data_IF_428512266769
#
_entry.id   IF_428512266769
#
_cell.length_a   1.000
_cell.length_b   1.000
_cell.length_c   1.000
_cell.angle_alpha   90.00
_cell.angle_beta   90.00
_cell.angle_gamma   90.00
#
_symmetry.space_group_name_H-M   'P 1'
#
loop_
_entity.id
_entity.type
_entity.pdbx_description
1 polymer ?
#
# COMPACT_ATOMS: atom_id res chain seq x y z
N UNK A 1 20.74 3.81 -17.98
CA UNK A 1 19.97 3.44 -16.89
C UNK A 1 20.20 4.67 -16.10
N UNK A 2 19.35 4.52 -15.64
CA UNK A 2 19.52 5.64 -13.78
C UNK A 2 19.66 5.15 -12.81
N UNK A 3 20.86 4.64 -12.52
CA UNK A 3 21.09 4.57 -11.39
C UNK A 3 20.98 4.84 -9.45
N UNK A 4 19.40 4.71 -9.47
CA UNK A 4 18.88 5.28 -8.54
C UNK A 4 19.74 4.44 -7.03
N UNK A 5 20.60 4.96 -6.72
CA UNK A 5 20.61 4.40 -5.34
C UNK A 5 19.83 4.30 -4.63
N UNK A 6 19.25 3.37 -3.88
CA UNK A 6 17.98 2.87 -2.93
C UNK A 6 19.09 2.67 -1.71
N UNK A 7 18.49 3.94 -0.93
CA UNK A 7 19.29 4.46 0.54
C UNK A 7 18.11 3.32 1.61
N UNK A 8 18.63 2.56 2.90
CA UNK A 8 18.16 2.11 3.73
C UNK A 8 17.40 3.41 4.21
N UNK A 9 16.31 3.12 4.28
CA UNK A 9 15.77 4.02 5.45
C UNK A 9 14.44 2.88 6.86
N UNK A 10 14.51 3.60 7.70
CA UNK A 10 13.81 2.87 8.48
C UNK A 10 12.27 2.42 8.10
N UNK A 11 11.86 1.19 8.85
CA UNK A 11 10.74 0.74 8.35
C UNK A 11 9.45 1.84 9.01
N UNK A 12 8.49 1.22 8.24
CA UNK A 12 7.65 1.63 8.51
C UNK A 12 6.69 1.12 10.58
N UNK A 13 6.46 1.62 10.66
CA UNK A 13 5.62 1.40 12.33
C UNK A 13 4.41 1.31 12.22
N UNK A 14 3.95 0.58 13.01
CA UNK A 14 2.23 0.61 13.47
C UNK A 14 2.01 1.94 14.44
N UNK A 15 1.16 2.83 14.07
CA UNK A 15 0.59 4.09 14.21
C UNK A 15 -0.77 3.71 14.29
N UNK A 16 -1.08 3.61 15.53
CA UNK A 16 -2.65 3.66 16.43
C UNK A 16 -3.26 4.82 15.54
N UNK A 17 -2.88 6.07 15.69
CA UNK A 17 -3.53 7.29 15.11
C UNK A 17 -3.91 6.89 13.44
N UNK A 18 -3.07 6.48 12.72
CA UNK A 18 -2.87 5.98 11.17
C UNK A 18 -4.03 5.35 11.31
N UNK A 19 -4.25 3.97 11.59
CA UNK A 19 -5.07 3.08 11.78
C UNK A 19 -6.73 3.41 12.18
N UNK A 20 -6.59 4.77 13.14
CA UNK A 20 -8.03 5.25 13.63
C UNK A 20 -8.37 6.25 12.26
N UNK A 21 -7.49 7.11 11.74
CA UNK A 21 -7.71 8.04 10.69
C UNK A 21 -8.15 7.10 9.63
N UNK A 22 -7.84 6.06 8.95
CA UNK A 22 -7.75 5.30 7.79
C UNK A 22 -9.26 4.70 8.03
N UNK A 23 -9.69 4.23 9.37
CA UNK A 23 -11.29 3.34 9.17
C UNK A 23 -12.28 4.70 9.80
N UNK A 24 -11.68 5.69 9.84
CA UNK A 24 -12.65 6.93 10.24
C UNK A 24 -12.84 7.13 8.37
N UNK A 25 -11.98 7.04 7.68
CA UNK A 25 -11.92 7.45 6.13
C UNK A 25 -13.03 6.81 5.39
N UNK A 26 -12.58 4.93 5.88
CA UNK A 26 -13.55 4.24 5.38
C UNK A 26 -14.91 4.19 5.60
N UNK A 27 -15.24 4.31 7.13
CA UNK A 27 -16.23 4.67 7.53
C UNK A 27 -17.15 5.69 6.67
N UNK A 28 -16.76 6.86 6.69
CA UNK A 28 -17.19 7.92 5.91
C UNK A 28 -17.77 7.76 4.48
N UNK A 29 -16.76 7.01 3.89
CA UNK A 29 -16.69 6.25 2.86
C UNK A 29 -18.03 5.22 2.52
N UNK A 30 -18.07 5.07 3.75
CA UNK A 30 -19.13 3.72 3.46
C UNK A 30 -20.94 4.12 3.60
N UNK A 31 -20.76 5.19 4.45
CA UNK A 31 -22.29 6.24 4.97
C UNK A 31 -22.21 7.79 4.20
N UNK A 32 -21.40 8.31 3.60
CA UNK A 32 -21.64 8.97 2.67
C UNK A 32 -21.63 8.95 1.29
N UNK A 33 -21.13 7.51 0.79
CA UNK A 33 -20.78 6.98 -0.35
C UNK A 33 -19.91 7.43 -1.44
N UNK A 34 -18.88 6.92 -1.97
CA UNK A 34 -17.41 7.22 -3.09
C UNK A 34 -17.94 7.15 -3.96
N UNK A 35 -17.22 7.73 -5.27
CA UNK A 35 -17.08 7.79 -6.24
C UNK A 35 -16.04 6.56 -7.07
N UNK A 36 -16.57 5.53 -7.37
CA UNK A 36 -15.73 4.43 -8.09
C UNK A 36 -15.01 4.82 -9.15
N UNK A 37 -13.66 5.06 -9.39
CA UNK A 37 -13.49 5.54 -10.93
C UNK A 37 -13.61 4.04 -11.94
N UNK A 38 -12.96 3.05 -11.94
CA UNK A 38 -13.44 2.13 -12.81
C UNK A 38 -14.76 1.75 -13.32
N UNK A 39 -15.66 1.80 -12.21
CA UNK A 39 -16.98 1.60 -13.13
C UNK A 39 -17.96 3.38 -13.49
N UNK A 40 -17.26 4.11 -12.93
CA UNK A 40 -17.77 5.70 -12.96
C UNK A 40 -18.89 5.92 -12.43
N UNK A 41 -19.17 4.85 -11.33
CA UNK A 41 -20.40 5.29 -10.61
C UNK A 41 -20.46 5.62 -9.30
N UNK A 42 -20.95 6.47 -8.79
CA UNK A 42 -21.27 6.68 -7.39
C UNK A 42 -21.60 5.05 -6.53
N UNK A 43 -21.23 5.05 -5.69
CA UNK A 43 -21.23 3.58 -4.74
C UNK A 43 -21.85 4.36 -3.37
N UNK A 44 -23.21 3.69 -3.22
CA UNK A 44 -23.38 4.16 -1.36
C UNK A 44 -24.04 2.69 -0.41
N UNK A 45 -23.19 1.98 -0.16
CA UNK A 45 -22.84 0.86 0.75
C UNK A 45 -23.55 0.40 1.67
N UNK A 46 -23.88 1.86 2.55
CA UNK A 46 -24.53 1.86 3.11
C UNK A 46 -26.58 1.93 3.17
N UNK A 47 -26.52 1.76 2.22
CA UNK A 47 -28.24 2.13 1.50
C UNK A 47 -28.13 0.88 0.86
N UNK A 48 -30.32 0.95 0.93
CA UNK A 48 -30.62 -0.42 0.10
C UNK A 48 -31.86 0.22 -0.60
N UNK A 49 -32.31 -0.29 -2.00
CA UNK A 49 -33.27 0.74 -2.93
C UNK A 49 -34.71 0.16 -2.48
N UNK A 50 -35.41 0.89 -2.65
CA UNK A 50 -36.87 0.50 -2.04
C UNK A 50 -37.69 0.88 -3.08
N UNK A 51 -38.22 0.22 -3.88
CA UNK A 51 -39.63 0.27 -5.34
C UNK A 51 -40.06 -0.19 -5.09
N UNK A 52 -41.46 0.95 -5.84
CA UNK A 52 -42.87 0.74 -5.76
C UNK A 52 -43.40 0.49 -7.01
N UNK A 53 -44.95 0.14 -7.25
CA UNK A 53 -45.74 0.65 -8.69
C UNK A 53 -46.19 1.78 -8.52
N UNK A 54 -46.34 2.43 -8.03
CA UNK A 54 -46.38 3.82 -7.54
C UNK A 54 -45.77 4.87 -6.73
N UNK A 55 -46.09 6.29 -7.35
CA UNK A 55 -45.72 7.22 -5.57
C UNK A 55 -46.24 6.90 -4.25
N UNK A 56 -47.75 6.63 -4.34
CA UNK A 56 -48.50 6.28 -3.27
C UNK A 56 -47.73 5.15 -2.08
N UNK A 57 -47.71 4.02 -3.04
CA UNK A 57 -47.63 2.43 -2.55
C UNK A 57 -45.86 2.94 -1.81
N UNK A 58 -45.21 3.91 -2.42
CA UNK A 58 -43.88 4.11 -2.27
C UNK A 58 -43.46 4.25 -0.87
N UNK A 59 -44.33 5.78 -0.55
CA UNK A 59 -45.09 6.60 0.18
C UNK A 59 -45.34 5.86 1.06
N UNK A 60 -46.20 4.81 1.30
CA UNK A 60 -46.67 3.46 2.57
C UNK A 60 -45.38 2.90 2.70
N UNK A 61 -44.87 2.16 1.62
CA UNK A 61 -43.60 1.62 2.23
C UNK A 61 -42.28 2.35 2.98
N UNK A 62 -41.81 3.90 2.60
CA UNK A 62 -41.22 4.69 3.12
C UNK A 62 -41.48 4.94 4.71
N UNK A 63 -43.11 4.59 5.23
CA UNK A 63 -43.82 4.85 6.38
C UNK A 63 -43.51 3.50 6.79
N UNK A 64 -43.73 2.72 6.78
CA UNK A 64 -43.05 1.23 6.90
C UNK A 64 -41.52 0.95 7.52
N UNK A 65 -41.26 1.79 6.47
CA UNK A 65 -39.22 1.70 6.87
C UNK A 65 -39.19 2.30 7.84
N UNK A 66 -39.31 3.58 8.05
CA UNK A 66 -39.55 4.61 8.79
C UNK A 66 -39.82 4.19 10.43
N UNK A 67 -41.01 3.19 10.63
CA UNK A 67 -41.48 2.76 11.39
C UNK A 67 -40.22 1.53 12.38
N UNK A 68 -39.58 0.73 10.82
CA UNK A 68 -38.40 0.04 11.54
C UNK A 68 -37.05 0.50 11.75
N UNK A 69 -37.01 2.36 12.09
CA UNK A 69 -35.85 2.56 12.22
C UNK A 69 -34.81 2.93 11.13
N UNK A 70 -34.98 2.33 10.05
CA UNK A 70 -35.06 2.76 8.75
C UNK A 70 -34.89 4.18 8.02
N UNK A 71 -33.75 5.16 8.09
CA UNK A 71 -34.34 6.19 7.51
C UNK A 71 -33.94 6.62 5.86
N UNK A 72 -34.77 7.61 5.09
CA UNK A 72 -34.25 8.16 4.16
C UNK A 72 -32.85 8.31 4.00
N UNK A 73 -32.15 7.81 2.82
CA UNK A 73 -31.14 8.25 2.28
C UNK A 73 -31.26 9.46 1.52
N UNK A 74 -30.69 10.74 2.31
CA UNK A 74 -31.13 12.19 1.37
C UNK A 74 -30.10 12.63 0.24
N UNK A 75 -28.93 12.16 0.40
CA UNK A 75 -28.07 12.48 -0.86
C UNK A 75 -28.56 11.82 -2.46
N UNK A 76 -29.75 10.86 -1.97
CA UNK A 76 -29.81 10.55 -3.71
C UNK A 76 -31.57 11.08 -3.41
N UNK A 77 -31.58 11.26 -4.57
CA UNK A 77 -33.54 11.71 -5.28
C UNK A 77 -33.91 10.50 -4.97
N UNK A 78 -35.25 10.76 -4.58
CA UNK A 78 -36.59 9.99 -5.36
C UNK A 78 -36.72 10.15 -6.60
N UNK A 79 -36.67 9.00 -7.37
CA UNK A 79 -37.09 9.42 -9.00
C UNK A 79 -38.42 7.71 -9.13
N UNK A 80 -39.28 8.14 -9.95
CA UNK A 80 -39.76 7.72 -11.04
C UNK A 80 -39.50 7.19 -12.45
N UNK A 81 -38.91 5.81 -12.64
CA UNK A 81 -39.10 5.18 -13.70
C UNK A 81 -40.13 5.69 -14.57
N UNK A 82 -39.45 5.88 -15.77
CA UNK A 82 -40.35 6.04 -17.19
C UNK A 82 -41.69 4.94 -17.61
N UNK A 83 -41.10 4.14 -16.79
CA UNK A 83 -42.00 2.53 -16.61
C UNK A 83 -43.25 2.40 -15.67
N UNK A 84 -43.08 3.73 -15.06
CA UNK A 84 -44.57 3.91 -13.84
C UNK A 84 -43.85 3.39 -12.58
N UNK A 85 -42.96 2.50 -12.08
CA UNK A 85 -41.99 2.52 -10.88
C UNK A 85 -41.57 3.34 -10.39
N UNK A 86 -41.37 3.69 -8.95
CA UNK A 86 -41.19 4.78 -8.33
C UNK A 86 -40.00 4.07 -6.94
N UNK A 87 -38.80 4.62 -7.14
CA UNK A 87 -38.21 4.27 -6.01
C UNK A 87 -37.31 5.15 -5.08
N UNK A 88 -37.21 4.98 -3.84
CA UNK A 88 -35.95 5.84 -3.08
C UNK A 88 -35.33 5.04 -2.43
N UNK A 89 -34.24 5.30 -1.53
CA UNK A 89 -33.26 4.98 -1.07
C UNK A 89 -33.09 5.46 0.61
N UNK A 90 -32.94 4.27 1.10
CA UNK A 90 -33.15 3.83 3.07
C UNK A 90 -32.05 3.44 3.49
N UNK A 91 -31.11 3.66 4.37
CA UNK A 91 -30.28 3.08 5.11
C UNK A 91 -30.85 1.47 5.89
N UNK A 92 -29.66 1.04 5.35
CA UNK A 92 -29.65 -0.62 5.91
C UNK A 92 -29.98 -0.57 7.47
N UNK A 93 -30.79 -1.68 8.07
CA UNK A 93 -30.66 -1.77 9.61
C UNK A 93 -29.51 -1.83 9.88
N UNK A 94 -29.57 -0.93 11.22
CA UNK A 94 -28.59 -0.44 12.15
C UNK A 94 -27.52 -1.20 12.36
N UNK A 95 -27.74 -2.70 12.99
CA UNK A 95 -27.01 -4.21 12.99
C UNK A 95 -26.15 -4.48 11.41
N UNK A 96 -27.18 -4.50 10.06
CA UNK A 96 -26.40 -4.53 9.31
C UNK A 96 -25.01 -3.57 8.71
N UNK A 97 -25.30 -2.10 9.61
CA UNK A 97 -24.51 -1.29 9.16
C UNK A 97 -23.29 -1.67 10.38
N UNK A 98 -23.56 -1.79 11.18
CA UNK A 98 -22.65 -2.29 12.28
C UNK A 98 -21.55 -3.51 11.91
N UNK A 99 -22.09 -4.29 11.10
CA UNK A 99 -21.74 -5.65 10.74
C UNK A 99 -20.51 -5.39 9.87
N UNK A 100 -21.09 -4.75 8.93
CA UNK A 100 -20.92 -3.96 7.71
C UNK A 100 -19.46 -3.36 7.83
N UNK A 101 -19.09 -2.22 8.62
CA UNK A 101 -18.20 -1.39 9.76
C UNK A 101 -17.01 -2.39 10.30
N UNK A 102 -17.88 -2.86 10.69
CA UNK A 102 -17.10 -3.91 11.88
C UNK A 102 -16.05 -4.99 10.87
N UNK A 103 -16.55 -5.70 9.90
CA UNK A 103 -15.78 -6.52 8.49
C UNK A 103 -14.64 -5.38 7.86
N UNK A 104 -15.68 -3.86 7.90
CA UNK A 104 -14.33 -3.26 6.84
C UNK A 104 -13.88 -2.65 7.80
N UNK A 105 -13.57 -2.51 8.96
CA UNK A 105 -12.61 -2.08 9.92
C UNK A 105 -10.83 -3.14 9.99
N UNK A 106 -11.86 -4.97 10.17
CA UNK A 106 -11.42 -5.62 10.44
C UNK A 106 -9.82 -5.52 8.92
N UNK A 107 -10.77 -5.30 8.16
CA UNK A 107 -10.06 -5.76 6.56
C UNK A 107 -8.99 -4.38 6.33
N UNK A 108 -9.58 -2.93 7.09
CA UNK A 108 -8.83 -2.01 6.83
C UNK A 108 -7.16 -2.27 7.66
N UNK A 109 -7.31 -3.12 9.02
CA UNK A 109 -6.52 -3.21 10.12
C UNK A 109 -5.37 -4.24 9.21
N UNK A 110 -6.21 -5.08 8.96
CA UNK A 110 -5.08 -6.17 7.82
C UNK A 110 -4.21 -5.71 6.69
N UNK A 111 -5.10 -4.78 5.87
CA UNK A 111 -4.24 -4.19 4.83
C UNK A 111 -3.41 -3.28 5.48
N UNK A 112 -3.41 -2.72 6.56
CA UNK A 112 -2.50 -1.81 7.28
C UNK A 112 -1.03 -2.55 7.46
N UNK A 113 -1.50 -3.97 8.11
CA UNK A 113 -0.58 -4.45 8.90
C UNK A 113 0.20 -5.32 7.36
N UNK A 114 -0.38 -5.61 6.65
CA UNK A 114 0.07 -5.89 5.39
C UNK A 114 1.47 -5.02 4.72
N UNK A 115 0.77 -3.84 4.59
CA UNK A 115 1.71 -2.45 3.96
C UNK A 115 2.86 -2.58 4.98
N UNK A 116 2.56 -2.92 6.37
CA UNK A 116 4.11 -2.89 7.27
C UNK A 116 4.81 -3.90 7.28
N UNK A 117 4.21 -4.96 6.45
CA UNK A 117 5.15 -5.86 6.68
C UNK A 117 6.05 -5.81 5.15
N UNK A 118 4.85 -5.53 3.93
CA UNK A 118 5.63 -5.14 2.75
C UNK A 118 6.83 -3.95 2.52
N UNK A 119 6.71 -3.60 3.39
CA UNK A 119 7.62 -2.26 3.65
C UNK A 119 8.81 -3.14 4.85
N UNK A 120 8.69 -3.63 5.46
CA UNK A 120 9.81 -4.07 6.09
C UNK A 120 11.09 -5.50 5.06
N UNK A 121 10.22 -6.09 5.00
CA UNK A 121 10.62 -6.86 3.49
C UNK A 121 11.27 -6.08 2.62
N UNK A 122 10.48 -4.66 2.07
CA UNK A 122 11.79 -4.20 0.99
C UNK A 122 12.49 -3.56 1.36
N UNK A 123 13.06 -3.11 2.96
CA UNK A 123 13.89 -2.46 3.44
C UNK A 123 14.70 -3.52 3.83
N UNK A 124 14.92 -4.91 3.93
CA UNK A 124 15.31 -6.28 4.76
C UNK A 124 16.25 -6.51 2.77
N UNK A 125 15.16 -6.61 2.28
CA UNK A 125 16.09 -6.80 0.83
C UNK A 125 16.87 -5.60 0.42
N UNK A 126 16.90 -4.30 0.63
CA UNK A 126 17.42 -3.27 0.01
C UNK A 126 18.92 -3.40 1.09
N UNK A 127 18.28 -3.32 2.64
CA UNK A 127 19.62 -3.61 3.73
C UNK A 127 20.48 -5.13 3.38
N UNK A 128 20.48 -6.15 2.85
CA UNK A 128 20.99 -7.36 2.51
C UNK A 128 21.79 -6.94 1.09
N UNK A 129 20.96 -6.55 -0.10
CA UNK A 129 21.67 -6.25 -1.35
C UNK A 129 23.07 -4.77 -0.58
N UNK A 130 23.06 -4.01 -0.08
CA UNK A 130 24.30 -3.52 0.57
C UNK A 130 25.42 -3.65 1.23
N UNK A 131 24.87 -4.73 1.94
CA UNK A 131 26.01 -5.58 3.05
C UNK A 131 26.23 -6.42 1.76
N UNK A 132 25.86 -7.33 0.74
CA UNK A 132 26.39 -7.94 -0.36
C UNK A 132 27.44 -6.95 -0.91
N UNK A 133 27.15 -6.24 -1.41
CA UNK A 133 27.85 -5.00 -2.26
C UNK A 133 29.15 -4.66 -1.48
N UNK A 134 29.00 -4.24 0.06
CA UNK A 134 30.05 -4.01 1.00
C UNK A 134 31.07 -5.22 1.07
N UNK A 135 30.33 -6.04 0.96
CA UNK A 135 31.37 -7.74 1.51
C UNK A 135 32.22 -7.81 0.31
N UNK A 136 31.35 -7.59 -0.93
CA UNK A 136 32.42 -8.04 -2.17
C UNK A 136 33.47 -6.49 -2.37
N UNK A 137 33.42 -5.42 -2.40
CA UNK A 137 34.07 -4.23 -2.56
C UNK A 137 35.50 -4.81 -1.27
N UNK A 138 34.97 -5.30 -0.20
CA UNK A 138 35.95 -5.62 0.64
C UNK A 138 37.00 -6.66 0.17
N UNK A 139 36.27 -7.49 -0.40
CA UNK A 139 37.14 -8.60 -1.20
C UNK A 139 37.85 -8.49 -2.38
N UNK A 140 37.33 -7.62 -3.18
CA UNK A 140 37.76 -7.32 -4.19
C UNK A 140 39.14 -6.29 -3.72
N UNK A 141 39.18 -5.46 -3.10
CA UNK A 141 40.24 -4.74 -2.48
C UNK A 141 41.33 -5.48 -1.94
N UNK A 142 40.68 -6.18 -1.15
CA UNK A 142 41.90 -7.72 -0.49
C UNK A 142 42.98 -8.34 -1.63
N UNK A 143 41.75 -8.18 -2.67
CA UNK A 143 42.49 -9.09 -4.33
C UNK A 143 43.23 -8.19 -4.57
N UNK A 144 42.92 -7.00 -4.95
CA UNK A 144 43.85 -5.92 -5.36
C UNK A 144 45.09 -5.47 -4.98
N UNK A 145 45.40 -5.84 -3.53
CA UNK A 145 46.23 -5.08 -2.54
C UNK A 145 47.19 -6.56 -2.55
N UNK A 146 46.51 -7.85 -2.55
CA UNK A 146 47.43 -8.99 -2.84
C UNK A 146 47.99 -8.64 -4.03
N UNK A 147 47.67 -8.73 -5.31
CA UNK A 147 48.26 -8.23 -6.55
C UNK A 147 49.05 -7.45 -6.67
N UNK A 148 49.05 -6.01 -6.02
CA UNK A 148 49.64 -5.42 -6.03
C UNK A 148 51.43 -5.49 -5.23
N UNK A 149 50.71 -5.99 -3.92
CA UNK A 149 52.31 -6.89 -3.40
C UNK A 149 53.02 -7.72 -3.83
N UNK A 150 52.67 -8.12 -4.75
CA UNK A 150 52.80 -9.49 -5.90
C UNK A 150 53.50 -8.78 -6.88
N UNK A 151 52.79 -7.71 -7.75
CA UNK A 151 53.90 -6.95 -8.67
C UNK A 151 55.25 -6.09 -7.76
N UNK A 152 54.52 -5.47 -6.65
CA UNK A 152 55.74 -4.70 -6.34
C UNK A 152 56.95 -5.20 -6.16
N UNK A 153 56.62 -6.58 -5.59
CA UNK A 153 57.76 -7.39 -5.09
C UNK A 153 58.61 -7.72 -6.21
N UNK A 154 57.64 -8.80 -7.43
CA UNK A 154 58.06 -8.79 -8.51
C UNK A 154 59.25 -7.76 -9.47
N UNK A 155 58.50 -6.72 -9.12
CA UNK A 155 59.52 -5.07 -10.19
C UNK A 155 60.72 -5.15 -8.88
N UNK A 156 60.68 -5.23 -7.90
CA UNK A 156 61.65 -4.85 -6.84
C UNK A 156 62.97 -6.33 -7.26
N UNK A 157 62.30 -7.36 -7.36
CA UNK A 157 63.54 -8.62 -7.72
C UNK A 157 63.92 -8.26 -8.91
N UNK A 158 63.52 -8.40 -10.06
CA UNK A 158 63.81 -7.47 -11.11
C UNK A 158 64.53 -6.37 -11.33
N UNK A 159 64.26 -5.30 -10.33
CA UNK A 159 65.40 -4.51 -10.52
C UNK A 159 66.55 -4.82 -9.70
N UNK A 160 66.27 -5.26 -8.73
CA UNK A 160 67.51 -6.07 -8.09
C UNK A 160 68.52 -7.15 -9.07
N UNK A 161 68.07 -7.73 -9.57
CA UNK A 161 68.41 -8.44 -11.03
C UNK A 161 69.03 -7.85 -12.03
N UNK A 162 68.03 -6.84 -12.59
CA UNK A 162 69.11 -5.71 -13.29
C UNK A 162 70.30 -4.83 -12.95
N UNK A 163 70.42 -4.73 -11.62
CA UNK A 163 71.34 -4.18 -10.79
C UNK A 163 72.75 -5.51 -11.00
N UNK A 164 72.60 -5.87 -10.37
CA UNK A 164 73.53 -7.54 -10.54
C UNK A 164 74.03 -7.46 -12.06
N UNK A 165 73.56 -7.57 -13.06
CA UNK A 165 73.82 -8.21 -14.24
C UNK A 165 74.74 -6.81 -14.59
N UNK A 166 74.33 -4.93 -14.38
CA UNK A 166 75.01 -4.22 -14.45
C UNK A 166 76.66 -3.81 -13.30
N UNK A 167 76.49 -4.59 -12.45
CA UNK A 167 77.51 -4.81 -11.32
C UNK A 167 79.11 -6.29 -12.42
N UNK A 168 78.09 -7.19 -13.29
CA UNK A 168 79.17 -8.11 -13.45
C UNK A 168 79.63 -7.55 -14.81
N UNK A 169 79.41 -6.53 -15.36
CA UNK A 169 79.94 -6.09 -16.66
C UNK A 169 81.13 -4.78 -16.18
N UNK A 170 82.39 -5.79 -15.63
CA UNK A 170 83.57 -4.63 -15.68
C UNK A 170 84.65 -6.02 -16.05
#
# INVERSE_FOLDING_TARGET
MSNTKTHFTQPLQFDKAILAARQEKARHEYMEGFYQHNTRQWQHPATEVVEAHSLDALVDLMCEKALQGQQRYKQLQVATSPMGFSFAYVFKPQEAIEADLKALFEKVEADYNQELQDDLEAKRQILISQMVAQEKLKEEKKLQEKEKKILDQATADADAYIQSLMKEVK
#
